data_IF_582844864915
#
_entry.id   IF_582844864915
#
_cell.length_a   1.000
_cell.length_b   1.000
_cell.length_c   1.000
_cell.angle_alpha   90.00
_cell.angle_beta   90.00
_cell.angle_gamma   90.00
#
_symmetry.space_group_name_H-M   'P 1'
#
loop_
_entity.id
_entity.type
_entity.pdbx_description
1 polymer ?
#
# COMPACT_ATOMS: atom_id res chain seq x y z
N UNK A 1 4.11 -11.00 -3.12
CA UNK A 1 2.67 -10.42 -2.86
C UNK A 1 1.97 -10.91 -2.66
N UNK A 2 1.23 -11.30 -1.83
CA UNK A 2 -0.01 -12.56 -1.54
C UNK A 2 -1.16 -11.69 -2.53
N UNK A 3 -2.15 -13.15 -2.65
CA UNK A 3 -3.09 -12.05 -3.73
C UNK A 3 -4.37 -13.49 -3.21
N UNK A 4 -5.78 -12.82 -3.99
CA UNK A 4 -6.78 -13.36 -3.90
C UNK A 4 -8.20 -13.41 -4.83
N UNK A 5 -8.41 -14.20 -5.01
CA UNK A 5 -9.39 -14.24 -6.69
C UNK A 5 -10.78 -14.58 -6.13
N UNK A 6 -11.78 -13.90 -6.25
CA UNK A 6 -13.07 -14.26 -5.92
C UNK A 6 -13.73 -13.62 -7.09
N UNK A 7 -15.31 -14.27 -6.77
CA UNK A 7 -16.32 -13.63 -7.60
C UNK A 7 -17.09 -12.42 -6.88
N UNK A 8 -17.76 -11.35 -7.70
CA UNK A 8 -18.12 -10.07 -6.77
C UNK A 8 -18.91 -9.42 -7.90
N UNK A 9 -20.79 -10.35 -7.47
CA UNK A 9 -21.77 -9.87 -8.38
C UNK A 9 -21.39 -9.82 -10.11
N UNK A 10 -20.72 -11.57 -10.60
CA UNK A 10 -20.61 -11.61 -12.06
C UNK A 10 -19.04 -11.79 -12.53
N UNK A 11 -18.34 -10.44 -11.47
CA UNK A 11 -16.87 -9.79 -12.38
C UNK A 11 -15.99 -10.38 -11.17
N UNK A 12 -14.97 -10.92 -12.42
CA UNK A 12 -13.88 -11.42 -10.92
C UNK A 12 -13.01 -10.08 -10.74
N UNK A 13 -12.44 -10.34 -9.14
CA UNK A 13 -11.73 -9.46 -8.83
C UNK A 13 -11.00 -9.62 -8.66
N UNK A 14 -9.83 -9.72 -8.29
CA UNK A 14 -8.16 -10.23 -7.21
C UNK A 14 -7.88 -8.92 -6.88
N UNK A 15 -7.80 -9.17 -5.54
CA UNK A 15 -7.29 -8.55 -4.51
C UNK A 15 -5.57 -8.77 -4.13
N UNK A 16 -4.40 -8.39 -4.00
CA UNK A 16 -3.55 -8.22 -2.84
C UNK A 16 -3.81 -7.53 -1.75
N UNK A 17 -3.17 -8.44 -0.49
CA UNK A 17 -3.40 -8.82 0.92
C UNK A 17 -2.22 -7.52 1.76
N UNK A 18 -2.49 -7.05 2.39
CA UNK A 18 -1.17 -6.19 2.56
C UNK A 18 -1.21 -6.21 4.16
N UNK A 19 0.05 -6.28 5.00
CA UNK A 19 -0.41 -6.34 6.34
C UNK A 19 0.08 -5.10 6.86
N UNK A 20 -0.76 -4.86 7.74
CA UNK A 20 -0.32 -3.24 8.55
C UNK A 20 -1.03 -3.60 10.08
N UNK A 21 -0.69 -2.62 10.75
CA UNK A 21 -0.54 -2.88 12.18
C UNK A 21 -1.94 -1.47 12.84
N UNK A 22 -2.93 -1.89 13.90
CA UNK A 22 -3.64 -0.99 13.99
C UNK A 22 -3.06 -0.26 15.30
N UNK A 23 -3.44 0.89 15.90
CA UNK A 23 -2.96 1.67 16.99
C UNK A 23 -3.33 0.23 18.09
N UNK A 24 -2.51 -0.16 18.91
CA UNK A 24 -2.11 -1.23 20.02
C UNK A 24 -2.39 -2.58 19.52
N UNK A 25 -1.27 -2.61 18.98
CA UNK A 25 -0.87 -3.90 18.29
C UNK A 25 -1.73 -4.88 17.64
N UNK A 26 -2.70 -4.45 17.09
CA UNK A 26 -3.32 -5.48 16.09
C UNK A 26 -3.32 -5.39 14.88
N UNK A 27 -3.26 -6.65 14.20
CA UNK A 27 -3.05 -7.07 12.82
C UNK A 27 -3.89 -6.25 11.87
N UNK A 28 -3.89 -5.09 11.14
CA UNK A 28 -4.41 -4.54 10.42
C UNK A 28 -4.43 -5.61 8.52
N UNK A 29 -5.31 -5.52 7.95
CA UNK A 29 -5.07 -6.52 6.56
C UNK A 29 -5.79 -5.63 5.59
N UNK A 30 -5.27 -4.79 5.31
CA UNK A 30 -6.00 -3.85 4.11
C UNK A 30 -5.48 -5.02 2.83
N UNK A 31 -7.01 -4.22 1.98
CA UNK A 31 -7.27 -5.18 0.19
C UNK A 31 -6.93 -3.90 -0.75
N UNK A 32 -5.92 -4.38 -1.43
CA UNK A 32 -5.94 -3.37 -2.43
C UNK A 32 -6.17 -4.20 -3.63
N UNK A 33 -6.74 -3.30 -4.79
CA UNK A 33 -7.83 -3.74 -6.10
C UNK A 33 -5.94 -4.39 -7.39
N UNK A 34 -5.94 -5.29 -7.23
CA UNK A 34 -4.96 -5.94 -8.22
C UNK A 34 -5.66 -6.24 -8.84
N UNK A 35 -6.33 -6.10 -9.52
CA UNK A 35 -7.88 -6.80 -10.83
C UNK A 35 -6.94 -6.24 -12.32
N UNK A 36 -6.31 -5.14 -12.69
CA UNK A 36 -5.89 -4.55 -13.61
C UNK A 36 -4.96 -3.81 -13.94
N UNK A 37 -3.60 -4.20 -14.05
CA UNK A 37 -2.45 -3.65 -14.24
C UNK A 37 -2.54 -2.38 -14.61
N UNK A 38 -3.77 -2.14 -15.85
CA UNK A 38 -3.83 -0.87 -16.62
C UNK A 38 -4.52 -0.14 -16.08
N UNK A 39 -5.39 -0.66 -15.05
CA UNK A 39 -6.59 0.46 -14.85
C UNK A 39 -6.01 1.22 -13.54
N UNK A 40 -6.54 2.37 -14.12
CA UNK A 40 -6.18 3.87 -12.76
C UNK A 40 -6.50 3.68 -11.07
N UNK A 41 -7.11 2.29 -11.08
CA UNK A 41 -7.39 2.27 -9.41
C UNK A 41 -6.96 0.67 -9.03
N UNK A 42 -5.44 0.60 -10.06
CA UNK A 42 -4.46 -1.17 -9.95
C UNK A 42 -4.13 -0.33 -8.87
N UNK A 43 -4.25 -1.17 -7.75
CA UNK A 43 -3.45 -0.99 -6.31
C UNK A 43 -4.33 0.30 -5.04
N UNK A 44 -5.08 0.98 -5.76
CA UNK A 44 -6.14 1.32 -5.01
C UNK A 44 -6.54 0.51 -3.98
N UNK A 45 -6.90 1.15 -2.78
CA UNK A 45 -7.47 0.70 -1.67
C UNK A 45 -8.87 0.27 -1.89
N UNK A 46 -9.18 -1.19 -1.66
CA UNK A 46 -10.49 -1.73 -2.09
C UNK A 46 -11.68 -1.94 -0.48
N UNK A 47 -11.07 -1.91 0.35
CA UNK A 47 -11.02 -2.30 1.72
C UNK A 47 -10.22 -2.36 2.60
N UNK A 48 -10.52 -3.10 4.25
CA UNK A 48 -10.35 -3.46 5.31
C UNK A 48 -10.97 -4.91 5.61
N UNK A 49 -9.79 -5.83 5.65
CA UNK A 49 -10.33 -7.37 5.66
C UNK A 49 -10.83 -7.30 7.27
N UNK A 50 -10.21 -6.01 7.87
CA UNK A 50 -9.67 -6.91 9.46
C UNK A 50 -10.76 -5.57 10.24
N UNK A 51 -11.45 -5.61 11.43
CA UNK A 51 -11.82 -4.89 12.59
C UNK A 51 -11.11 -4.62 13.62
N UNK A 52 -11.29 -3.60 14.42
CA UNK A 52 -10.12 -3.07 15.62
C UNK A 52 -11.38 -3.08 16.43
N UNK A 53 -12.32 -4.61 16.89
CA UNK A 53 -13.30 -4.41 18.19
C UNK A 53 -12.27 -4.80 19.09
N UNK A 54 -12.30 -3.91 20.77
CA UNK A 54 -12.50 -4.18 21.82
C UNK A 54 -12.72 -5.73 22.34
N UNK A 55 -13.98 -5.99 22.04
CA UNK A 55 -14.39 -7.29 22.21
C UNK A 55 -13.60 -8.37 22.04
N UNK A 56 -12.74 -8.44 20.55
CA UNK A 56 -11.81 -9.27 20.06
C UNK A 56 -10.58 -9.19 20.22
N UNK A 57 -10.43 -8.11 21.11
CA UNK A 57 -8.46 -7.98 21.76
C UNK A 57 -7.82 -9.31 22.37
N UNK A 58 -8.45 -9.89 23.00
CA UNK A 58 -7.49 -11.09 23.88
C UNK A 58 -7.56 -11.81 22.75
N UNK A 59 -8.47 -12.01 21.54
CA UNK A 59 -8.01 -13.24 20.41
C UNK A 59 -7.03 -12.33 19.34
N UNK A 60 -7.14 -11.31 19.28
CA UNK A 60 -6.54 -10.21 18.35
C UNK A 60 -4.88 -10.91 18.97
N UNK A 61 -4.88 -10.97 20.25
CA UNK A 61 -3.17 -10.85 20.46
C UNK A 61 -2.66 -11.60 20.03
N UNK A 62 -3.11 -13.16 19.29
CA UNK A 62 -2.38 -14.21 18.76
C UNK A 62 -2.24 -13.88 17.92
N UNK A 63 -0.57 -14.17 17.37
CA UNK A 63 -0.18 -13.77 15.99
C UNK A 63 -1.57 -15.08 14.71
N UNK A 64 -1.21 -13.31 13.91
CA UNK A 64 -2.47 -13.75 12.98
C UNK A 64 -3.64 -13.93 13.24
N UNK A 65 -4.48 -13.79 14.51
CA UNK A 65 -5.15 -13.74 14.99
C UNK A 65 -6.19 -12.51 14.80
N UNK A 66 -7.12 -12.14 13.59
CA UNK A 66 -7.83 -11.10 13.15
C UNK A 66 -9.42 -11.02 13.96
N UNK A 67 -10.57 -10.29 13.60
CA UNK A 67 -11.78 -10.17 13.77
C UNK A 67 -11.97 -9.46 12.23
N UNK A 68 -12.73 -10.12 11.55
CA UNK A 68 -13.41 -9.82 10.19
C UNK A 68 -14.28 -8.71 10.14
N UNK A 69 -13.88 -7.66 9.35
CA UNK A 69 -15.28 -6.67 9.26
C UNK A 69 -16.14 -6.97 8.66
N UNK A 70 -17.23 -6.58 9.32
CA UNK A 70 -18.41 -7.03 9.06
C UNK A 70 -19.07 -6.82 7.82
N UNK A 71 -18.60 -5.69 6.86
CA UNK A 71 -18.51 -5.11 5.71
C UNK A 71 -18.10 -6.43 4.49
N UNK A 72 -17.30 -6.89 4.76
CA UNK A 72 -16.45 -8.10 3.92
C UNK A 72 -17.56 -9.29 3.38
N UNK A 73 -17.40 -9.32 1.80
CA UNK A 73 -18.27 -10.31 1.46
C UNK A 73 -17.91 -11.37 1.70
N UNK A 74 -19.11 -12.03 1.71
CA UNK A 74 -18.94 -13.79 2.11
C UNK A 74 -18.29 -14.70 1.17
N UNK A 75 -18.42 -14.23 -0.23
CA UNK A 75 -17.60 -14.90 -1.33
C UNK A 75 -15.84 -14.81 -1.14
N UNK A 76 -15.54 -13.45 -0.64
CA UNK A 76 -14.20 -12.87 -0.30
C UNK A 76 -13.98 -13.86 0.85
N UNK A 77 -14.56 -14.68 1.79
CA UNK A 77 -13.95 -15.06 3.01
C UNK A 77 -13.89 -16.19 2.41
N UNK A 78 -14.99 -17.23 1.92
CA UNK A 78 -14.77 -18.58 1.00
C UNK A 78 -13.67 -18.28 -0.15
N UNK A 79 -13.41 -17.68 -0.40
CA UNK A 79 -12.32 -17.69 -1.67
C UNK A 79 -11.02 -17.46 -0.58
N UNK A 80 -10.71 -16.87 0.49
CA UNK A 80 -9.70 -16.54 1.33
C UNK A 80 -9.31 -18.19 2.26
N UNK A 81 -10.48 -18.70 2.60
CA UNK A 81 -10.44 -20.04 2.90
C UNK A 81 -10.01 -21.14 2.21
N UNK A 82 -10.71 -21.36 0.95
CA UNK A 82 -10.14 -22.27 -0.22
C UNK A 82 -8.72 -21.82 -0.84
N UNK A 83 -8.32 -20.68 -0.77
CA UNK A 83 -6.86 -20.44 -0.70
C UNK A 83 -6.19 -20.94 0.21
N UNK A 84 -6.58 -21.51 1.48
CA UNK A 84 -5.77 -21.58 2.82
C UNK A 84 -4.84 -19.85 2.57
N UNK A 85 -5.51 -18.92 3.00
CA UNK A 85 -5.02 -17.95 3.63
C UNK A 85 -5.36 -17.44 4.89
N UNK A 86 -6.50 -18.01 4.85
CA UNK A 86 -7.06 -17.97 6.24
C UNK A 86 -8.16 -19.15 6.90
N UNK A 87 -7.96 -18.78 8.56
CA UNK A 87 -9.32 -19.98 8.73
C UNK A 87 -10.02 -19.05 9.65
N UNK A 88 -11.33 -20.04 9.56
CA UNK A 88 -12.31 -18.94 10.54
C UNK A 88 -12.53 -19.74 11.41
N UNK A 89 -12.98 -19.07 12.49
CA UNK A 89 -12.74 -19.83 13.90
C UNK A 89 -14.24 -20.29 14.07
N UNK A 90 -14.86 -21.14 15.30
CA UNK A 90 -16.33 -21.10 15.13
C UNK A 90 -16.75 -20.16 16.14
N UNK A 91 -16.67 -18.89 16.40
CA UNK A 91 -16.94 -18.16 17.15
C UNK A 91 -16.75 -16.37 17.07
N UNK A 92 -17.71 -15.67 17.48
CA UNK A 92 -17.44 -14.34 16.75
C UNK A 92 -17.71 -13.61 18.28
N UNK A 93 -16.75 -11.93 17.94
CA UNK A 93 -16.96 -10.90 18.97
C UNK A 93 -18.36 -10.17 18.86
N UNK A 94 -18.97 -9.60 19.74
CA UNK A 94 -19.83 -8.42 19.43
C UNK A 94 -19.43 -6.92 19.80
N UNK A 95 -20.15 -5.94 18.98
CA UNK A 95 -19.83 -4.85 19.34
C UNK A 95 -20.90 -3.97 18.95
N UNK A 96 -21.77 -3.54 19.88
CA UNK A 96 -22.90 -3.30 19.89
C UNK A 96 -23.62 -3.85 18.99
N UNK A 97 -24.76 -4.10 18.09
CA UNK A 97 -25.83 -4.41 17.46
C UNK A 97 -24.33 -5.12 16.33
N UNK A 98 -23.32 -5.14 16.20
CA UNK A 98 -22.94 -5.99 15.08
C UNK A 98 -21.95 -6.80 15.49
N UNK A 99 -22.16 -8.05 14.92
CA UNK A 99 -21.07 -9.67 14.93
C UNK A 99 -20.11 -9.36 13.97
N UNK A 100 -18.82 -10.09 14.51
CA UNK A 100 -17.79 -10.09 13.71
C UNK A 100 -17.23 -11.13 13.82
N UNK A 101 -17.26 -12.11 13.02
CA UNK A 101 -16.24 -13.23 12.83
C UNK A 101 -14.97 -13.41 13.28
N UNK A 102 -14.22 -14.38 13.89
CA UNK A 102 -13.08 -14.44 14.44
C UNK A 102 -12.18 -15.42 13.11
N UNK A 103 -10.70 -14.77 13.26
CA UNK A 103 -10.83 -16.00 12.48
C UNK A 103 -8.51 -15.90 12.62
N UNK A 104 -7.93 -16.57 11.67
CA UNK A 104 -6.60 -16.68 11.75
C UNK A 104 -5.81 -16.75 10.53
N UNK A 105 -5.11 -15.55 10.21
CA UNK A 105 -4.33 -15.80 8.76
C UNK A 105 -3.03 -16.55 8.79
N UNK A 106 -3.29 -17.63 7.88
CA UNK A 106 -2.40 -18.97 7.75
C UNK A 106 -0.49 -18.45 8.02
N UNK A 107 -0.09 -19.01 8.70
CA UNK A 107 1.25 -18.58 8.82
C UNK A 107 1.89 -17.86 7.96
N UNK A 108 2.16 -18.87 6.46
CA UNK A 108 2.84 -18.63 5.75
C UNK A 108 2.14 -17.45 4.93
N UNK A 109 0.84 -16.84 4.84
CA UNK A 109 0.51 -15.73 4.08
C UNK A 109 0.98 -14.83 4.95
N UNK A 110 0.95 -14.31 6.50
CA UNK A 110 1.26 -13.89 7.06
C UNK A 110 2.76 -13.60 6.91
N UNK A 111 3.46 -14.06 6.71
CA UNK A 111 5.34 -14.40 6.59
C UNK A 111 5.07 -13.51 5.25
N UNK A 112 4.31 -13.79 4.23
CA UNK A 112 4.74 -13.47 2.81
C UNK A 112 3.73 -12.09 2.54
N UNK A 113 2.83 -11.81 3.22
CA UNK A 113 2.67 -10.35 3.28
C UNK A 113 3.30 -9.29 3.39
N UNK A 114 3.70 -8.12 2.50
CA UNK A 114 4.72 -6.78 2.49
C UNK A 114 4.17 -6.11 3.49
N UNK A 115 4.51 -4.96 3.77
CA UNK A 115 3.86 -3.77 4.19
C UNK A 115 3.27 -3.09 3.40
N UNK A 116 2.26 -2.12 2.99
CA UNK A 116 1.99 -1.18 2.53
C UNK A 116 3.24 -0.72 0.97
N UNK A 117 3.61 0.16 1.79
CA UNK A 117 5.26 0.34 0.83
C UNK A 117 5.60 -0.49 0.41
N UNK A 118 6.00 -1.67 0.75
CA UNK A 118 7.11 -2.58 -0.62
C UNK A 118 5.94 -3.33 -0.87
N UNK A 119 4.61 -3.10 -0.71
CA UNK A 119 3.80 -4.03 -1.91
C UNK A 119 2.96 -3.00 -2.83
N UNK A 120 3.37 -1.56 -2.67
CA UNK A 120 3.31 -0.77 -3.70
C UNK A 120 4.03 -0.59 -4.63
N UNK A 121 5.84 -0.52 -3.88
CA UNK A 121 7.07 -0.63 -4.73
C UNK A 121 7.01 -1.76 -5.64
N UNK A 122 6.61 -2.94 -4.77
CA UNK A 122 6.44 -4.42 -6.01
C UNK A 122 5.84 -4.17 -6.86
N UNK A 123 4.28 -3.30 -7.08
CA UNK A 123 3.79 -3.32 -7.80
C UNK A 123 3.86 -2.44 -9.31
N UNK A 124 4.15 -1.37 -8.85
CA UNK A 124 3.82 -0.19 -9.42
C UNK A 124 5.70 0.58 -9.24
N UNK A 125 6.54 0.25 -8.83
CA UNK A 125 7.65 0.56 -9.00
C UNK A 125 7.99 1.78 -8.54
N UNK A 126 8.96 2.46 -8.56
CA UNK A 126 9.55 3.69 -7.72
C UNK A 126 9.21 4.70 -9.23
N UNK A 127 8.73 5.53 -8.78
CA UNK A 127 8.65 6.67 -9.52
C UNK A 127 9.58 7.93 -9.04
N UNK A 128 10.38 8.52 -9.57
CA UNK A 128 11.57 10.20 -9.81
C UNK A 128 10.75 11.06 -10.27
N UNK A 129 10.78 11.76 -8.84
CA UNK A 129 10.19 13.31 -9.29
C UNK A 129 10.91 14.69 -8.36
N UNK A 130 11.32 15.39 -9.48
CA UNK A 130 12.14 17.01 -8.92
C UNK A 130 10.59 17.75 -8.73
N UNK A 131 10.91 18.44 -7.54
CA UNK A 131 10.10 18.93 -6.76
C UNK A 131 10.93 20.67 -6.90
N UNK A 132 10.30 21.55 -7.56
CA UNK A 132 11.45 22.88 -7.12
C UNK A 132 10.36 23.96 -6.98
N UNK A 133 11.84 25.27 -6.26
CA UNK A 133 10.53 26.56 -6.33
C UNK A 133 12.11 27.29 -7.13
N UNK A 134 11.33 27.89 -7.99
CA UNK A 134 12.54 29.37 -8.45
C UNK A 134 12.26 30.75 -9.00
N UNK A 135 12.67 31.64 -7.86
CA UNK A 135 12.03 32.85 -9.03
C UNK A 135 10.51 32.88 -8.26
N UNK A 136 9.89 32.40 -7.44
CA UNK A 136 8.02 32.52 -6.84
C UNK A 136 7.66 32.13 -7.96
N UNK A 137 8.13 30.69 -8.71
CA UNK A 137 7.08 29.74 -9.31
C UNK A 137 7.95 28.30 -9.24
N UNK A 138 6.98 27.52 -8.33
CA UNK A 138 7.07 25.88 -7.65
C UNK A 138 6.45 25.16 -8.77
N UNK A 139 7.05 23.74 -8.58
CA UNK A 139 5.92 22.94 -9.27
C UNK A 139 7.17 21.45 -8.99
N UNK A 140 6.25 20.43 -9.73
CA UNK A 140 6.80 19.30 -9.94
C UNK A 140 7.04 18.60 -11.18
N UNK A 141 7.87 17.34 -11.47
CA UNK A 141 7.56 16.60 -12.77
C UNK A 141 7.84 15.65 -12.48
N UNK A 142 7.74 14.35 -13.08
CA UNK A 142 8.07 13.15 -13.11
C UNK A 142 9.52 12.76 -14.35
N UNK A 143 10.14 12.47 -13.71
CA UNK A 143 11.16 12.41 -14.55
C UNK A 143 11.65 10.27 -15.05
N UNK A 144 10.86 9.94 -14.22
CA UNK A 144 10.19 8.45 -14.87
C UNK A 144 9.94 7.44 -13.35
N UNK A 145 9.72 6.11 -14.37
CA UNK A 145 9.41 4.96 -13.13
C UNK A 145 10.35 3.97 -13.54
N UNK A 146 11.05 3.39 -12.38
CA UNK A 146 11.99 2.25 -12.61
C UNK A 146 11.20 1.15 -11.37
N UNK A 147 11.43 -0.05 -11.86
CA UNK A 147 11.55 -1.27 -10.49
C UNK A 147 12.43 -1.18 -9.49
N UNK A 148 11.94 -0.83 -7.88
CA UNK A 148 12.43 -0.87 -6.86
C UNK A 148 14.06 -1.19 -6.50
N UNK A 149 14.75 -0.81 -6.33
CA UNK A 149 16.51 -1.80 -6.28
C UNK A 149 16.94 -1.69 -7.54
N UNK A 150 15.97 -1.03 -8.73
CA UNK A 150 17.11 -1.68 -10.18
C UNK A 150 18.16 -0.47 -10.59
N UNK A 151 19.00 -1.10 -11.18
CA UNK A 151 20.03 0.16 -11.94
C UNK A 151 19.06 1.25 -12.43
N UNK A 152 18.33 0.86 -13.46
CA UNK A 152 17.00 1.91 -14.27
C UNK A 152 17.14 3.05 -12.86
N UNK A 153 16.29 2.40 -11.70
CA UNK A 153 16.26 3.85 -10.96
C UNK A 153 17.02 4.35 -10.33
N UNK A 154 18.14 3.79 -10.33
CA UNK A 154 19.84 4.68 -9.98
C UNK A 154 19.95 5.62 -11.05
N UNK A 155 19.67 5.23 -12.38
CA UNK A 155 20.20 6.14 -13.68
C UNK A 155 19.14 7.24 -13.52
N UNK A 156 17.52 7.06 -12.91
CA UNK A 156 16.64 8.11 -13.05
C UNK A 156 17.22 8.97 -11.72
N UNK A 157 17.57 8.56 -10.90
CA UNK A 157 17.90 9.52 -9.93
C UNK A 157 19.07 9.96 -9.57
N UNK A 158 20.18 9.38 -10.77
CA UNK A 158 21.34 10.65 -11.02
C UNK A 158 21.14 11.24 -11.76
N UNK A 159 19.95 11.31 -12.95
CA UNK A 159 19.69 12.15 -14.13
C UNK A 159 18.77 13.01 -13.65
N UNK A 160 17.77 13.25 -12.77
CA UNK A 160 17.10 14.03 -11.54
C UNK A 160 17.63 14.90 -10.67
N UNK A 161 18.96 14.78 -10.37
CA UNK A 161 19.84 15.49 -9.41
C UNK A 161 20.38 16.08 -10.02
N UNK A 162 21.23 15.46 -11.35
CA UNK A 162 21.16 16.86 -12.37
C UNK A 162 20.24 17.83 -12.86
N UNK A 163 19.05 17.16 -13.12
CA UNK A 163 18.36 18.55 -13.07
C UNK A 163 17.79 19.22 -12.38
N UNK A 164 17.94 18.79 -11.02
CA UNK A 164 17.46 19.69 -9.56
C UNK A 164 18.82 20.79 -9.49
N UNK A 165 19.73 20.07 -9.65
CA UNK A 165 21.15 21.53 -9.83
C UNK A 165 20.79 21.94 -10.82
N UNK A 166 20.58 21.67 -12.47
CA UNK A 166 20.46 23.22 -12.84
C UNK A 166 19.09 24.12 -12.70
N UNK A 167 17.96 23.76 -12.20
CA UNK A 167 16.82 23.99 -12.02
C UNK A 167 17.26 25.33 -10.59
N UNK A 168 17.96 24.67 -8.96
CA UNK A 168 18.77 25.27 -8.47
C UNK A 168 20.03 26.85 -8.67
N UNK A 169 20.42 26.40 -9.41
CA UNK A 169 21.02 27.42 -10.12
C UNK A 169 21.02 29.10 -11.01
N UNK A 170 19.59 28.56 -10.57
CA UNK A 170 18.73 30.04 -11.49
C UNK A 170 18.14 30.54 -9.95
N UNK A 171 18.04 30.23 -9.00
CA UNK A 171 18.08 31.51 -7.87
C UNK A 171 16.91 30.58 -7.29
N UNK A 172 16.91 29.25 -6.52
CA UNK A 172 15.99 28.92 -6.04
C UNK A 172 16.34 27.65 -5.24
N UNK A 173 15.60 26.65 -5.04
CA UNK A 173 16.01 24.90 -4.27
C UNK A 173 14.98 23.85 -5.29
N UNK A 174 15.89 22.49 -5.45
CA UNK A 174 15.15 21.75 -5.96
C UNK A 174 15.27 20.62 -5.28
N UNK A 175 14.13 19.32 -5.13
CA UNK A 175 14.36 18.48 -4.55
C UNK A 175 14.49 16.88 -5.14
N UNK A 176 15.17 15.96 -5.22
CA UNK A 176 14.80 14.73 -6.17
C UNK A 176 13.98 13.71 -5.19
N UNK A 177 12.54 13.32 -4.87
CA UNK A 177 11.86 12.65 -4.50
C UNK A 177 11.30 11.07 -5.00
N UNK A 178 11.51 10.49 -4.32
CA UNK A 178 11.65 8.93 -5.08
C UNK A 178 10.17 8.33 -4.15
N UNK A 179 8.80 7.93 -4.83
CA UNK A 179 7.76 7.75 -4.23
C UNK A 179 7.22 6.39 -5.37
N UNK A 180 5.85 6.06 -5.01
CA UNK A 180 5.11 5.80 -5.97
C UNK A 180 4.00 6.42 -6.80
N UNK A 181 3.45 6.18 -7.81
CA UNK A 181 2.35 7.35 -8.61
C UNK A 181 3.11 7.91 -9.70
N UNK A 182 2.33 9.24 -9.87
CA UNK A 182 2.76 10.12 -10.95
C UNK A 182 3.48 11.14 -10.15
N UNK A 183 4.20 12.26 -10.77
CA UNK A 183 4.13 13.24 -10.10
C UNK A 183 3.05 14.23 -9.24
N UNK A 184 1.69 14.11 -9.66
CA UNK A 184 0.75 14.97 -8.87
C UNK A 184 0.48 14.17 -7.81
N UNK A 185 0.70 13.05 -7.62
CA UNK A 185 0.13 12.23 -6.71
C UNK A 185 1.32 11.52 -5.51
N UNK A 186 3.01 11.82 -5.73
CA UNK A 186 3.80 11.48 -5.04
C UNK A 186 3.66 12.52 -3.59
N UNK A 187 3.14 12.20 -2.61
CA UNK A 187 3.17 13.71 -1.42
C UNK A 187 4.02 13.21 -0.48
N UNK A 188 3.91 13.85 0.66
CA UNK A 188 4.71 13.77 1.60
C UNK A 188 5.16 12.62 2.59
N UNK A 189 4.04 11.94 2.43
CA UNK A 189 3.86 10.80 3.36
C UNK A 189 4.71 9.05 2.58
N UNK A 190 4.30 9.10 1.41
CA UNK A 190 4.50 8.32 -0.08
C UNK A 190 5.94 8.61 -0.20
N UNK A 191 6.56 10.24 -0.95
CA UNK A 191 7.59 10.35 -1.24
C UNK A 191 8.80 10.76 -0.28
N UNK A 192 10.01 9.81 -0.22
CA UNK A 192 11.22 9.60 0.15
C UNK A 192 11.96 10.83 -0.44
N UNK A 193 12.55 12.27 0.21
CA UNK A 193 13.45 12.55 -0.59
C UNK A 193 14.68 12.31 -0.50
N UNK A 194 15.67 12.13 -1.75
CA UNK A 194 16.87 11.39 -1.83
C UNK A 194 18.22 12.56 -2.33
N UNK A 195 17.50 13.20 -2.58
CA UNK A 195 18.32 15.06 -2.95
C UNK A 195 18.20 16.26 -2.52
N UNK A 196 18.61 17.32 -2.51
CA UNK A 196 18.34 18.56 -2.18
C UNK A 196 19.36 19.57 -2.67
N UNK A 197 19.22 20.37 -3.78
CA UNK A 197 19.90 21.33 -4.19
C UNK A 197 19.57 22.98 -4.03
N UNK A 198 20.35 23.68 -3.71
CA UNK A 198 20.20 25.13 -3.45
C UNK A 198 20.03 24.94 -2.25
N UNK A 199 19.17 26.24 -1.44
CA UNK A 199 18.81 26.91 -0.67
C UNK A 199 17.41 27.13 -0.42
N UNK A 200 16.49 26.64 0.31
CA UNK A 200 14.86 27.20 0.58
C UNK A 200 14.98 28.83 1.10
#
# INVERSE_FOLDING_TARGET
MVTVEFDSMGEAVRLALVADEYVGDGLAVLLLDATDPRSEGYMAEWGVLTANVPAAAEWCRGRGNIAIDAAVPAALLEALEAAGLLRMAARSAASGMARYPLATVAGQALESMGGLTETLEEALGSTVVVEYESGGDGGAFGVGTAPAGSAELGRLIAAARSEADALAGVGGWAAVRVGFGDAETIDCETGRTVYTAGTE
#
